data_IF_057122549417
#
_entry.id   IF_057122549417
#
_cell.length_a   1.000
_cell.length_b   1.000
_cell.length_c   1.000
_cell.angle_alpha   90.00
_cell.angle_beta   90.00
_cell.angle_gamma   90.00
#
_symmetry.space_group_name_H-M   'P 1'
#
loop_
_entity.id
_entity.type
_entity.pdbx_description
1 polymer ?
#
# COMPACT_ATOMS: atom_id res chain seq x y z
N UNK A 1 -38.70 -29.15 13.40
CA UNK A 1 -39.81 -28.54 14.10
C UNK A 1 -39.27 -27.07 14.71
N UNK A 2 -37.83 -27.04 15.15
CA UNK A 2 -37.41 -25.51 15.22
C UNK A 2 -37.44 -25.07 14.33
N UNK A 3 -37.59 -25.09 12.89
CA UNK A 3 -36.93 -24.04 11.89
C UNK A 3 -38.43 -24.11 11.03
N UNK A 4 -39.69 -24.51 11.02
CA UNK A 4 -40.65 -24.55 10.88
C UNK A 4 -41.58 -23.41 11.52
N UNK A 5 -41.61 -23.09 12.47
CA UNK A 5 -42.06 -22.50 13.65
C UNK A 5 -41.30 -21.24 13.31
N UNK A 6 -40.59 -20.99 13.24
CA UNK A 6 -38.98 -19.71 13.01
C UNK A 6 -39.63 -19.07 11.04
N UNK A 7 -39.52 -20.01 10.88
CA UNK A 7 -39.67 -19.64 9.27
C UNK A 7 -41.42 -18.50 9.30
N UNK A 8 -42.16 -19.64 9.92
CA UNK A 8 -43.95 -18.80 9.94
C UNK A 8 -43.76 -17.64 10.87
N UNK A 9 -43.28 -17.75 12.09
CA UNK A 9 -42.72 -15.94 12.50
C UNK A 9 -42.03 -14.99 12.17
N UNK A 10 -41.19 -15.66 11.08
CA UNK A 10 -39.79 -14.38 10.77
C UNK A 10 -40.95 -13.88 9.27
N UNK A 11 -41.66 -14.53 8.92
CA UNK A 11 -42.35 -14.47 7.69
C UNK A 11 -43.31 -13.61 7.55
N UNK A 12 -44.62 -13.83 8.68
CA UNK A 12 -45.54 -13.70 9.07
C UNK A 12 -45.94 -13.79 10.85
N UNK A 13 -47.24 -13.76 11.29
CA UNK A 13 -47.94 -13.66 12.56
C UNK A 13 -47.35 -15.05 12.94
N UNK A 14 -46.41 -14.80 14.48
CA UNK A 14 -46.37 -16.17 14.88
C UNK A 14 -47.65 -16.92 15.51
N UNK A 15 -47.54 -18.06 15.02
CA UNK A 15 -48.82 -19.02 14.98
C UNK A 15 -49.22 -19.41 16.61
N UNK A 16 -48.08 -19.43 17.38
CA UNK A 16 -48.05 -19.95 19.26
C UNK A 16 -48.49 -18.60 19.67
N UNK A 17 -48.16 -17.59 20.17
CA UNK A 17 -48.83 -16.25 20.46
C UNK A 17 -49.46 -15.05 19.52
N UNK A 18 -50.24 -15.43 18.95
CA UNK A 18 -50.65 -14.04 17.63
C UNK A 18 -50.17 -12.75 17.19
N UNK A 19 -48.83 -13.18 17.60
CA UNK A 19 -47.92 -11.62 17.93
C UNK A 19 -47.20 -11.36 16.74
N UNK A 20 -46.54 -10.22 16.38
CA UNK A 20 -45.38 -10.40 15.26
C UNK A 20 -44.02 -10.34 16.17
N UNK A 21 -42.65 -11.25 15.86
CA UNK A 21 -41.56 -11.26 16.58
C UNK A 21 -40.84 -9.70 16.41
N UNK A 22 -39.66 -9.76 17.46
CA UNK A 22 -39.03 -8.38 16.89
C UNK A 22 -38.20 -8.52 15.39
N UNK A 23 -37.68 -9.64 15.35
CA UNK A 23 -36.47 -9.90 14.50
C UNK A 23 -37.01 -10.46 12.84
N UNK A 24 -38.60 -10.11 12.21
CA UNK A 24 -38.99 -10.85 11.31
C UNK A 24 -39.86 -9.41 10.37
N UNK A 25 -40.22 -9.89 9.17
CA UNK A 25 -40.11 -8.94 8.17
C UNK A 25 -41.60 -7.84 8.75
N UNK A 26 -42.39 -8.31 9.84
CA UNK A 26 -43.40 -7.02 10.44
C UNK A 26 -43.01 -6.71 11.84
N UNK A 27 -42.01 -6.96 11.76
CA UNK A 27 -41.44 -5.86 13.29
C UNK A 27 -42.03 -5.93 14.08
N UNK A 28 -42.57 -6.66 15.00
CA UNK A 28 -43.62 -6.36 16.27
C UNK A 28 -44.96 -5.34 15.62
N UNK A 29 -45.22 -5.75 14.66
CA UNK A 29 -46.11 -5.12 13.75
C UNK A 29 -45.82 -3.49 13.24
N UNK A 30 -44.48 -2.86 13.53
CA UNK A 30 -44.53 -1.73 13.27
C UNK A 30 -44.36 -1.23 12.04
N UNK A 31 -43.98 -2.37 10.83
CA UNK A 31 -44.33 -2.55 9.36
C UNK A 31 -45.82 -2.60 8.85
N UNK A 32 -46.71 -2.53 9.30
CA UNK A 32 -48.15 -2.95 8.76
C UNK A 32 -48.52 -1.27 9.22
N UNK A 33 -47.90 -1.06 10.81
CA UNK A 33 -48.69 0.44 10.87
C UNK A 33 -48.05 1.69 10.07
N UNK A 34 -46.59 1.66 9.41
CA UNK A 34 -45.66 2.52 8.37
C UNK A 34 -46.49 2.04 7.31
N UNK A 35 -46.15 1.22 6.64
CA UNK A 35 -46.79 1.11 5.56
C UNK A 35 -47.75 0.94 4.82
N UNK A 36 -49.01 0.24 6.06
CA UNK A 36 -50.37 -0.13 5.71
C UNK A 36 -50.65 -1.55 5.27
N UNK A 37 -49.19 -2.20 4.50
CA UNK A 37 -49.79 -3.83 4.18
C UNK A 37 -48.76 -4.46 4.97
N UNK A 38 -48.95 -5.51 5.69
CA UNK A 38 -48.19 -6.45 6.72
C UNK A 38 -48.12 -7.13 5.58
N UNK A 39 -46.54 -8.18 6.07
CA UNK A 39 -46.01 -8.97 5.35
C UNK A 39 -46.69 -10.57 5.79
N UNK A 40 -47.16 -11.36 4.49
CA UNK A 40 -47.82 -12.50 5.43
C UNK A 40 -47.19 -13.95 4.08
N UNK A 41 -46.12 -14.13 4.60
CA UNK A 41 -44.96 -15.24 3.63
C UNK A 41 -45.71 -16.47 3.73
N UNK A 42 -45.83 -17.59 3.25
CA UNK A 42 -45.88 -18.92 3.68
C UNK A 42 -44.32 -19.42 4.27
N UNK A 43 -44.60 -20.52 4.95
CA UNK A 43 -43.03 -20.47 5.64
C UNK A 43 -42.29 -21.28 4.73
N UNK A 44 -42.66 -22.04 3.44
CA UNK A 44 -41.58 -22.32 2.47
C UNK A 44 -41.26 -21.12 2.01
N UNK A 45 -41.70 -19.88 1.81
CA UNK A 45 -41.16 -18.90 1.14
C UNK A 45 -40.08 -18.61 2.05
N UNK A 46 -40.61 -18.41 3.02
CA UNK A 46 -39.44 -17.54 4.41
C UNK A 46 -38.24 -18.71 4.19
N UNK A 47 -38.51 -19.89 4.28
CA UNK A 47 -37.45 -20.46 4.32
C UNK A 47 -36.31 -20.33 3.57
N UNK A 48 -36.89 -19.85 1.92
CA UNK A 48 -36.00 -19.63 1.09
C UNK A 48 -34.66 -18.51 1.69
N UNK A 49 -35.32 -17.68 2.06
CA UNK A 49 -34.44 -16.34 3.03
C UNK A 49 -33.16 -17.36 3.64
N UNK A 50 -32.84 -18.09 4.36
CA UNK A 50 -32.06 -19.21 4.76
C UNK A 50 -31.68 -20.04 4.17
N UNK A 51 -31.98 -20.58 2.95
CA UNK A 51 -31.55 -21.56 1.78
C UNK A 51 -30.51 -21.18 1.17
N UNK A 52 -29.62 -21.82 0.36
CA UNK A 52 -28.98 -21.37 -0.66
C UNK A 52 -27.91 -20.35 -1.02
N UNK A 53 -27.45 -20.03 -2.14
CA UNK A 53 -26.40 -19.03 -2.07
C UNK A 53 -26.59 -17.25 -1.71
N UNK A 54 -28.07 -17.32 -2.37
CA UNK A 54 -28.19 -15.91 -1.41
C UNK A 54 -28.50 -15.68 0.23
N UNK A 55 -28.67 -16.92 0.97
CA UNK A 55 -28.81 -16.75 2.39
C UNK A 55 -28.93 -15.70 3.09
N UNK A 56 -29.82 -14.89 3.80
CA UNK A 56 -29.39 -13.80 4.43
C UNK A 56 -28.60 -14.10 5.81
N UNK A 57 -28.20 -15.30 6.10
CA UNK A 57 -27.10 -16.04 7.16
C UNK A 57 -25.74 -16.59 6.99
N UNK A 58 -25.73 -16.50 5.52
CA UNK A 58 -24.72 -17.08 4.81
C UNK A 58 -23.63 -15.48 4.32
N UNK A 59 -22.44 -15.99 3.38
CA UNK A 59 -21.62 -14.87 2.88
C UNK A 59 -22.09 -13.82 1.83
N UNK A 60 -23.20 -14.02 1.29
CA UNK A 60 -24.37 -12.92 0.87
C UNK A 60 -24.93 -12.11 1.67
N UNK A 61 -24.51 -12.39 2.85
CA UNK A 61 -25.52 -11.30 4.01
C UNK A 61 -24.26 -9.89 4.00
N UNK A 62 -22.90 -10.32 4.17
CA UNK A 62 -22.39 -8.89 3.87
C UNK A 62 -22.05 -8.13 2.68
N UNK A 63 -22.74 -9.11 0.84
CA UNK A 63 -22.99 -8.50 -0.21
C UNK A 63 -24.50 -7.43 0.12
N UNK A 64 -24.99 -8.38 0.91
CA UNK A 64 -26.76 -7.80 1.16
C UNK A 64 -26.57 -6.38 1.76
N UNK A 65 -25.99 -6.31 2.64
CA UNK A 65 -25.63 -5.46 3.15
C UNK A 65 -24.02 -3.95 3.05
N UNK A 66 -23.68 -4.01 1.82
CA UNK A 66 -23.15 -3.59 0.97
C UNK A 66 -24.17 -3.14 -0.01
N UNK A 67 -25.01 -3.74 -0.48
CA UNK A 67 -26.02 -2.96 -1.32
C UNK A 67 -27.04 -2.04 -0.73
N UNK A 68 -27.46 -2.34 0.69
CA UNK A 68 -28.12 -1.29 1.60
C UNK A 68 -27.47 -0.48 2.00
N UNK A 69 -25.96 -0.28 2.13
CA UNK A 69 -25.49 0.91 2.61
C UNK A 69 -24.99 1.57 1.39
N UNK A 70 -24.57 1.51 0.13
CA UNK A 70 -23.87 1.83 -1.14
C UNK A 70 -25.04 1.83 -2.05
N UNK A 71 -26.35 1.81 -1.64
CA UNK A 71 -27.46 1.80 -2.95
C UNK A 71 -26.88 1.17 -4.50
N UNK A 72 -25.91 0.48 -4.30
CA UNK A 72 -25.88 -0.53 -5.53
C UNK A 72 -25.24 -1.72 -4.76
N UNK A 73 -25.40 -2.88 -5.99
CA UNK A 73 -24.88 -4.07 -5.62
C UNK A 73 -23.40 -3.92 -6.06
N UNK A 74 -22.49 -5.19 -5.27
CA UNK A 74 -21.22 -5.81 -6.16
C UNK A 74 -21.76 -6.36 -7.42
N UNK A 75 -20.53 -6.20 -8.29
CA UNK A 75 -21.00 -6.74 -9.32
C UNK A 75 -21.27 -8.56 -9.27
N UNK A 76 -22.42 -8.97 -10.30
CA UNK A 76 -23.15 -10.10 -10.22
C UNK A 76 -23.33 -10.56 -11.20
N UNK A 77 -23.59 -11.68 -11.67
CA UNK A 77 -23.73 -12.75 -12.76
C UNK A 77 -25.46 -12.86 -12.81
N UNK A 78 -25.54 -13.24 -14.00
CA UNK A 78 -26.98 -13.45 -14.48
C UNK A 78 -28.16 -13.83 -13.55
N UNK A 79 -27.63 -14.51 -12.42
CA UNK A 79 -28.58 -15.31 -11.65
C UNK A 79 -28.14 -14.28 -10.15
N UNK A 80 -27.44 -13.18 -10.28
CA UNK A 80 -27.54 -12.21 -8.78
C UNK A 80 -26.49 -13.25 -8.17
N UNK A 81 -25.56 -14.06 -8.46
CA UNK A 81 -24.34 -13.94 -7.68
C UNK A 81 -23.09 -13.21 -7.75
N UNK A 82 -22.67 -12.63 -6.72
CA UNK A 82 -21.31 -11.83 -6.88
C UNK A 82 -20.37 -12.99 -7.31
N UNK A 83 -19.90 -11.69 -8.38
CA UNK A 83 -18.60 -12.46 -9.64
C UNK A 83 -18.09 -11.13 -10.01
N UNK A 84 -16.86 -11.63 -10.14
CA UNK A 84 -15.38 -10.21 -10.98
C UNK A 84 -16.26 -9.90 -12.51
N UNK A 85 -16.31 -8.76 -12.17
CA UNK A 85 -16.92 -8.54 -13.74
C UNK A 85 -18.10 -8.62 -13.95
N UNK A 86 -19.22 -8.92 -13.12
CA UNK A 86 -20.52 -9.38 -13.56
C UNK A 86 -21.14 -7.55 -13.65
N UNK A 87 -22.49 -7.45 -12.97
CA UNK A 87 -23.26 -6.25 -13.77
C UNK A 87 -23.41 -5.65 -12.40
N UNK A 88 -23.03 -4.58 -12.25
CA UNK A 88 -23.83 -3.60 -11.06
C UNK A 88 -25.11 -2.92 -10.94
N UNK A 89 -25.91 -3.42 -9.97
CA UNK A 89 -27.18 -2.83 -10.65
C UNK A 89 -27.42 -2.08 -9.28
N UNK A 90 -28.25 -1.15 -9.43
CA UNK A 90 -29.13 -0.31 -8.60
C UNK A 90 -29.88 -1.38 -7.25
N UNK A 91 -29.67 -0.91 -6.04
CA UNK A 91 -29.98 -1.63 -4.71
C UNK A 91 -31.48 -0.76 -3.94
N UNK A 92 -32.45 -1.78 -5.06
CA UNK A 92 -33.48 -1.31 -4.59
C UNK A 92 -34.31 -2.61 -4.58
N UNK A 93 -35.97 -2.19 -3.82
CA UNK A 93 -36.76 -3.76 -3.72
C UNK A 93 -37.04 -4.05 -4.77
N UNK A 94 -36.85 -3.73 -5.91
CA UNK A 94 -37.08 -4.25 -7.05
C UNK A 94 -36.47 -5.27 -7.32
N UNK A 95 -35.07 -5.13 -7.01
CA UNK A 95 -33.68 -6.65 -7.37
C UNK A 95 -34.01 -7.08 -6.01
N UNK A 96 -34.02 -7.13 -4.95
CA UNK A 96 -34.33 -7.50 -3.68
C UNK A 96 -35.47 -8.55 -3.85
N UNK A 97 -36.82 -8.22 -3.91
CA UNK A 97 -37.94 -9.20 -4.35
C UNK A 97 -37.74 -10.11 -6.02
N UNK A 98 -36.38 -9.50 -7.05
CA UNK A 98 -36.13 -10.58 -7.95
C UNK A 98 -35.29 -11.65 -7.72
N UNK A 99 -33.85 -10.99 -6.42
CA UNK A 99 -33.14 -12.10 -5.98
C UNK A 99 -33.98 -13.43 -5.24
N UNK A 100 -35.13 -12.87 -4.38
CA UNK A 100 -35.45 -13.96 -3.35
C UNK A 100 -36.71 -14.08 -3.91
N UNK A 101 -37.57 -13.99 -5.07
CA UNK A 101 -38.50 -13.96 -5.54
C UNK A 101 -39.99 -13.71 -4.80
N UNK A 102 -39.68 -12.66 -4.18
CA UNK A 102 -40.59 -12.11 -3.25
C UNK A 102 -41.66 -10.83 -3.94
N UNK A 103 -42.66 -10.43 -3.62
CA UNK A 103 -43.53 -8.95 -4.18
C UNK A 103 -42.33 -7.55 -2.89
N UNK A 104 -42.85 -6.73 -3.92
CA UNK A 104 -41.60 -5.74 -3.27
C UNK A 104 -42.15 -4.96 -2.17
N UNK A 105 -43.32 -5.56 -1.58
CA UNK A 105 -43.56 -5.22 -0.15
C UNK A 105 -43.04 -6.21 0.64
N UNK A 106 -42.97 -7.26 1.01
CA UNK A 106 -42.04 -8.44 1.75
C UNK A 106 -40.54 -7.81 1.55
N UNK A 107 -40.28 -7.82 0.03
CA UNK A 107 -38.34 -7.38 -0.55
C UNK A 107 -38.47 -6.12 0.43
N UNK A 108 -39.38 -5.10 0.73
CA UNK A 108 -38.81 -3.72 0.98
C UNK A 108 -39.10 -3.80 2.80
N UNK A 109 -39.59 -4.76 3.15
CA UNK A 109 -39.64 -5.08 4.51
C UNK A 109 -38.44 -5.84 5.12
N UNK A 110 -37.81 -6.57 4.42
CA UNK A 110 -36.60 -7.43 4.62
C UNK A 110 -35.56 -6.28 4.46
N UNK A 111 -35.55 -5.63 3.37
CA UNK A 111 -34.14 -4.23 3.34
C UNK A 111 -34.22 -3.42 4.77
N UNK A 112 -35.82 -2.69 5.10
CA UNK A 112 -35.68 -2.41 6.21
C UNK A 112 -35.55 -3.11 7.38
N UNK A 113 -36.03 -4.66 8.11
CA UNK A 113 -35.39 -5.49 8.95
C UNK A 113 -33.96 -4.99 9.16
N UNK A 114 -33.26 -5.23 7.86
CA UNK A 114 -31.99 -5.06 8.14
C UNK A 114 -30.92 -3.43 8.32
N UNK A 115 -31.40 -2.52 7.36
CA UNK A 115 -31.02 -1.38 7.47
C UNK A 115 -31.00 -0.68 8.81
N UNK A 116 -32.52 -0.73 9.28
CA UNK A 116 -32.95 -0.26 10.72
C UNK A 116 -32.66 -1.15 11.86
N UNK A 117 -33.54 -1.88 11.46
CA UNK A 117 -33.99 -2.98 12.71
C UNK A 117 -32.38 -3.74 13.54
N UNK A 118 -31.53 -3.85 11.91
CA UNK A 118 -30.42 -4.99 12.57
C UNK A 118 -28.99 -3.97 12.96
N UNK A 119 -28.87 -2.94 12.07
CA UNK A 119 -28.29 -2.08 11.54
C UNK A 119 -28.00 -0.94 12.67
N UNK A 120 -29.15 -0.24 12.35
CA UNK A 120 -29.29 1.49 13.16
C UNK A 120 -30.22 0.81 14.95
N UNK A 121 -30.71 0.07 15.01
CA UNK A 121 -31.29 -0.08 16.33
C UNK A 121 -30.54 -1.28 17.00
N UNK A 122 -30.18 -2.00 16.40
CA UNK A 122 -29.71 -3.29 17.57
C UNK A 122 -28.04 -3.22 17.19
N UNK A 123 -27.12 -2.63 16.54
CA UNK A 123 -25.59 -3.08 16.74
C UNK A 123 -25.02 -2.36 17.47
N UNK A 124 -25.34 -1.30 17.54
CA UNK A 124 -24.88 -0.29 18.60
C UNK A 124 -24.96 -0.98 20.30
N UNK A 125 -26.23 -0.79 20.72
CA UNK A 125 -26.47 -1.66 21.97
C UNK A 125 -26.16 -3.07 21.75
N UNK A 126 -25.93 -3.84 20.82
CA UNK A 126 -25.05 -5.21 20.73
C UNK A 126 -23.24 -5.09 21.24
N UNK A 127 -22.70 -4.09 20.87
CA UNK A 127 -21.71 -4.05 20.53
C UNK A 127 -21.21 -3.62 21.88
N UNK A 128 -22.19 -2.68 22.26
CA UNK A 128 -21.68 -1.94 23.66
C UNK A 128 -22.03 -3.29 24.65
N UNK A 129 -23.31 -3.55 25.15
CA UNK A 129 -23.37 -3.98 26.11
C UNK A 129 -23.01 -6.04 26.37
N UNK A 130 -22.65 -6.10 25.16
CA UNK A 130 -22.17 -7.87 25.25
C UNK A 130 -20.85 -7.86 24.87
N UNK A 131 -20.12 -6.99 24.01
CA UNK A 131 -19.21 -7.21 23.70
C UNK A 131 -17.85 -6.17 23.98
N UNK A 132 -18.64 -5.21 25.20
CA UNK A 132 -17.55 -3.90 25.57
C UNK A 132 -16.75 -2.76 24.56
N UNK A 133 -17.65 -3.08 23.62
CA UNK A 133 -17.04 -2.15 21.97
C UNK A 133 -17.13 -1.12 22.09
N UNK A 134 -16.52 0.28 22.57
CA UNK A 134 -16.93 1.28 22.41
C UNK A 134 -16.27 2.15 21.42
N UNK A 135 -16.41 3.08 21.02
CA UNK A 135 -15.98 4.11 19.68
C UNK A 135 -15.07 4.68 19.91
N UNK A 136 -14.35 4.60 21.07
CA UNK A 136 -12.90 5.05 21.38
C UNK A 136 -12.39 4.36 22.67
N UNK A 137 -10.81 4.08 22.57
CA UNK A 137 -10.51 3.35 23.77
C UNK A 137 -8.90 4.16 23.48
N UNK A 138 -8.93 3.66 25.19
CA UNK A 138 -7.05 4.09 25.43
C UNK A 138 -6.06 2.65 25.54
N UNK A 139 -5.58 2.91 24.72
CA UNK A 139 -4.12 1.80 24.99
C UNK A 139 -2.63 1.90 24.46
N UNK A 140 -2.38 1.69 25.26
CA UNK A 140 -0.26 1.88 24.72
C UNK A 140 0.05 1.98 23.44
N UNK A 141 1.10 2.57 23.18
CA UNK A 141 2.05 2.40 22.06
C UNK A 141 2.22 1.22 21.74
N UNK A 142 2.93 0.10 22.40
CA UNK A 142 2.76 -1.07 22.00
C UNK A 142 1.26 -1.49 21.50
N UNK A 143 0.69 -1.74 22.09
CA UNK A 143 -0.69 -2.03 21.81
C UNK A 143 -1.20 -1.52 20.35
N UNK A 144 -1.04 -0.43 19.92
CA UNK A 144 -1.56 0.30 18.72
C UNK A 144 -0.50 0.11 17.56
N UNK A 145 0.68 0.35 18.21
CA UNK A 145 1.57 -0.10 16.81
C UNK A 145 1.79 -1.50 16.80
N UNK A 146 2.13 -2.98 17.95
CA UNK A 146 2.09 -4.30 17.19
C UNK A 146 0.94 -4.79 17.71
N UNK A 147 0.35 -4.55 17.87
CA UNK A 147 -1.34 -4.74 18.05
C UNK A 147 -2.14 -5.28 19.45
N UNK A 148 -3.19 -5.99 19.28
CA UNK A 148 -4.26 -6.16 20.53
C UNK A 148 -4.79 -7.14 20.16
N UNK A 149 -5.95 -7.74 20.93
CA UNK A 149 -7.01 -8.46 21.03
C UNK A 149 -8.01 -7.64 20.88
N UNK A 150 -8.87 -7.67 20.19
CA UNK A 150 -9.87 -6.80 19.86
C UNK A 150 -10.76 -7.52 19.80
N UNK A 151 -12.43 -7.58 20.46
CA UNK A 151 -13.24 -8.34 20.78
C UNK A 151 -14.42 -8.81 19.41
N UNK A 152 -14.12 -8.00 18.31
CA UNK A 152 -14.85 -8.84 17.09
C UNK A 152 -14.35 -9.13 16.26
N UNK A 153 -12.38 -8.42 15.69
CA UNK A 153 -11.44 -8.94 14.67
C UNK A 153 -10.71 -9.81 15.55
N UNK A 154 -10.60 -10.29 16.47
CA UNK A 154 -9.26 -10.51 17.11
C UNK A 154 -7.99 -10.12 17.03
N UNK A 155 -6.97 -10.80 17.08
CA UNK A 155 -5.80 -9.83 16.63
C UNK A 155 -5.61 -8.85 15.69
N UNK A 156 -5.57 -7.44 16.04
CA UNK A 156 -5.60 -6.45 14.95
C UNK A 156 -4.54 -5.67 15.48
N UNK A 157 -3.48 -5.49 14.03
CA UNK A 157 -2.08 -4.04 14.55
C UNK A 157 -1.91 -3.50 12.74
N UNK A 158 -1.58 -2.54 13.64
CA UNK A 158 -1.07 -1.90 11.87
C UNK A 158 0.11 -2.31 11.45
N UNK A 159 1.05 -3.08 12.25
CA UNK A 159 2.07 -3.12 11.07
C UNK A 159 1.80 -5.45 11.42
N UNK A 160 2.97 -6.05 10.46
CA UNK A 160 2.40 -7.72 10.30
C UNK A 160 2.23 -8.17 12.03
N UNK A 161 1.10 -8.86 12.57
CA UNK A 161 0.78 -9.46 13.57
C UNK A 161 2.01 -10.61 14.43
N UNK A 162 3.25 -10.81 13.44
CA UNK A 162 4.50 -11.64 13.32
C UNK A 162 5.19 -10.25 14.43
N UNK A 163 5.53 -9.14 14.63
CA UNK A 163 6.40 -8.04 15.00
C UNK A 163 5.75 -8.41 16.70
N UNK A 164 4.98 -8.82 17.43
CA UNK A 164 4.78 -8.60 18.64
C UNK A 164 5.26 -10.03 19.49
N UNK A 165 5.10 -11.53 18.63
CA UNK A 165 5.79 -12.49 19.05
C UNK A 165 7.01 -12.88 18.93
N UNK A 166 7.78 -11.92 17.64
CA UNK A 166 9.51 -11.98 17.99
C UNK A 166 9.78 -11.66 19.14
N UNK A 167 9.50 -11.21 20.09
CA UNK A 167 10.37 -10.68 21.00
C UNK A 167 9.65 -12.04 22.62
N UNK A 168 9.31 -12.61 22.31
CA UNK A 168 8.68 -13.74 23.31
C UNK A 168 9.84 -14.67 23.97
N UNK A 169 10.77 -14.76 23.32
CA UNK A 169 11.63 -15.50 23.48
C UNK A 169 13.16 -14.79 24.53
N UNK A 170 13.10 -15.02 25.93
CA UNK A 170 13.99 -14.04 27.00
C UNK A 170 15.70 -14.93 27.20
N UNK A 171 15.33 -15.99 25.89
CA UNK A 171 16.82 -16.47 25.57
C UNK A 171 17.72 -16.26 24.50
N UNK A 172 17.28 -15.41 24.06
CA UNK A 172 17.90 -14.81 22.60
C UNK A 172 18.41 -13.29 23.11
N UNK A 173 19.36 -13.25 23.53
CA UNK A 173 20.63 -12.20 23.48
C UNK A 173 20.23 -11.33 21.80
N UNK A 174 19.75 -11.53 21.30
CA UNK A 174 19.28 -10.80 19.55
C UNK A 174 18.36 -10.15 19.44
N UNK A 175 18.22 -9.46 18.20
CA UNK A 175 17.28 -8.40 17.87
C UNK A 175 16.05 -8.89 17.93
N UNK A 176 14.90 -8.86 17.64
CA UNK A 176 13.74 -9.17 17.84
C UNK A 176 13.09 -9.57 16.54
N UNK A 177 12.78 -10.58 16.34
CA UNK A 177 12.73 -11.39 15.26
C UNK A 177 11.30 -12.08 15.29
N UNK A 178 10.67 -12.12 13.94
CA UNK A 178 9.24 -12.03 14.02
C UNK A 178 9.17 -13.84 13.57
N UNK A 179 10.15 -14.27 12.97
CA UNK A 179 9.94 -15.23 11.64
C UNK A 179 8.88 -15.43 10.89
N UNK A 180 8.74 -14.64 10.43
CA UNK A 180 7.49 -13.77 9.65
C UNK A 180 8.64 -13.31 8.01
N UNK A 181 9.29 -14.32 7.87
CA UNK A 181 9.80 -14.19 6.74
C UNK A 181 9.82 -13.66 5.04
N UNK A 182 8.62 -12.55 4.98
CA UNK A 182 8.51 -12.59 3.46
C UNK A 182 9.57 -12.56 2.84
N UNK A 183 10.08 -13.45 1.61
CA UNK A 183 11.15 -13.94 0.84
C UNK A 183 10.84 -12.65 -0.09
N UNK A 184 11.87 -11.70 -0.10
CA UNK A 184 12.02 -10.68 -1.31
C UNK A 184 13.03 -12.06 -2.01
N UNK A 185 12.73 -11.91 -3.26
CA UNK A 185 13.74 -12.41 -4.90
C UNK A 185 14.18 -10.79 -5.21
N UNK A 186 15.16 -10.93 -5.67
CA UNK A 186 15.83 -9.33 -5.77
C UNK A 186 16.84 -9.78 -7.06
N UNK A 187 16.83 -8.84 -7.96
CA UNK A 187 18.67 -9.46 -9.12
C UNK A 187 19.41 -9.09 -8.07
N UNK A 188 20.78 -9.41 -8.45
CA UNK A 188 22.19 -9.20 -7.61
C UNK A 188 22.72 -8.04 -8.64
N UNK A 189 22.42 -7.79 -9.49
CA UNK A 189 23.46 -6.77 -10.61
C UNK A 189 24.36 -7.72 -11.36
N UNK A 190 24.57 -8.87 -10.94
CA UNK A 190 25.28 -9.65 -12.18
C UNK A 190 25.05 -10.23 -13.62
N UNK A 191 23.86 -9.73 -13.56
CA UNK A 191 23.26 -9.82 -15.44
C UNK A 191 23.20 -8.54 -15.31
N UNK A 192 23.09 -7.87 -16.74
CA UNK A 192 23.52 -6.48 -17.16
C UNK A 192 22.05 -5.71 -17.42
N UNK A 193 21.01 -6.48 -17.26
CA UNK A 193 20.01 -5.70 -17.81
C UNK A 193 19.15 -5.29 -16.37
N UNK A 194 19.14 -5.54 -15.02
CA UNK A 194 18.61 -5.58 -13.82
C UNK A 194 19.78 -4.45 -12.87
N UNK A 195 18.75 -3.57 -12.03
CA UNK A 195 19.52 -3.23 -10.99
C UNK A 195 19.78 -4.01 -9.92
N UNK A 196 20.93 -3.95 -9.18
CA UNK A 196 21.00 -4.31 -7.93
C UNK A 196 20.21 -3.90 -6.71
N UNK A 197 18.94 -5.25 -6.30
CA UNK A 197 18.17 -4.87 -5.10
C UNK A 197 16.75 -4.68 -5.69
N UNK A 198 16.71 -4.61 -7.30
CA UNK A 198 15.89 -4.56 -7.91
C UNK A 198 14.83 -5.81 -7.47
N UNK A 199 13.64 -5.33 -7.02
CA UNK A 199 12.48 -6.67 -6.83
C UNK A 199 12.26 -7.35 -7.63
N UNK A 200 12.50 -9.04 -7.49
CA UNK A 200 11.84 -9.84 -8.71
C UNK A 200 10.55 -10.11 -8.48
N UNK A 201 9.76 -10.52 -7.18
CA UNK A 201 8.81 -11.41 -6.41
C UNK A 201 9.10 -11.25 -4.67
N UNK A 202 7.99 -10.48 -4.28
CA UNK A 202 7.97 -11.25 -2.50
C UNK A 202 6.93 -12.69 -2.58
N UNK A 203 7.49 -13.46 -1.32
CA UNK A 203 7.20 -14.72 -1.80
C UNK A 203 6.65 -15.62 -3.03
N UNK A 204 7.65 -15.37 -4.18
CA UNK A 204 7.07 -15.99 -5.13
C UNK A 204 5.69 -15.55 -6.24
N UNK A 205 5.52 -13.91 -5.52
CA UNK A 205 4.63 -13.07 -6.15
C UNK A 205 5.01 -12.24 -6.78
N UNK A 206 4.84 -11.43 -8.00
CA UNK A 206 4.91 -10.40 -8.25
C UNK A 206 3.73 -8.76 -7.66
N UNK A 207 3.04 -9.19 -7.34
CA UNK A 207 2.15 -8.38 -6.29
C UNK A 207 2.71 -7.83 -5.22
N UNK A 208 1.80 -6.63 -4.98
CA UNK A 208 1.77 -6.55 -3.45
C UNK A 208 1.03 -7.64 -2.86
N UNK A 209 1.01 -8.30 -1.24
CA UNK A 209 0.74 -9.39 -0.96
C UNK A 209 -0.64 -9.21 -0.45
N UNK A 210 -1.38 -7.94 -0.59
CA UNK A 210 -2.43 -7.47 -0.22
C UNK A 210 -3.25 -6.93 -1.90
N UNK A 211 -2.73 -6.87 -2.68
CA UNK A 211 -3.19 -6.56 -4.11
C UNK A 211 -2.73 -7.11 -4.82
N UNK A 212 -3.03 -8.68 -4.83
CA UNK A 212 -2.68 -9.64 -5.75
C UNK A 212 -4.06 -9.96 -7.15
N UNK A 213 -3.96 -10.88 -7.69
CA UNK A 213 -5.26 -10.79 -8.71
C UNK A 213 -6.12 -11.97 -7.74
N UNK A 214 -5.58 -12.85 -6.73
CA UNK A 214 -6.75 -13.48 -5.88
C UNK A 214 -7.29 -12.39 -5.13
N UNK A 215 -6.62 -11.50 -4.73
CA UNK A 215 -7.67 -10.62 -3.59
C UNK A 215 -8.14 -9.84 -4.23
N UNK A 216 -8.27 -9.42 -5.62
CA UNK A 216 -9.02 -8.73 -6.45
C UNK A 216 -10.34 -9.90 -6.82
N UNK A 217 -9.85 -11.11 -6.97
CA UNK A 217 -11.11 -11.97 -7.42
C UNK A 217 -12.01 -11.86 -5.93
N UNK A 218 -11.43 -12.44 -5.08
CA UNK A 218 -12.25 -12.39 -3.47
C UNK A 218 -12.74 -11.26 -3.52
N UNK A 219 -12.16 -9.76 -3.56
CA UNK A 219 -13.36 -8.21 -3.85
C UNK A 219 -14.22 -8.25 -5.18
N UNK A 220 -14.64 -8.96 -5.52
CA UNK A 220 -14.83 -8.96 -6.66
C UNK A 220 -14.73 -8.11 -8.13
N UNK A 221 -13.47 -7.88 -8.22
CA UNK A 221 -12.47 -7.22 -9.45
C UNK A 221 -12.76 -5.78 -8.98
N UNK A 222 -12.81 -5.93 -7.77
CA UNK A 222 -12.90 -4.05 -7.11
C UNK A 222 -11.95 -3.45 -6.34
N UNK A 223 -10.62 -4.65 -6.39
CA UNK A 223 -9.36 -4.48 -5.59
C UNK A 223 -7.96 -4.40 -6.40
N UNK A 224 -8.26 -3.66 -7.36
CA UNK A 224 -7.08 -3.65 -8.32
C UNK A 224 -5.55 -4.22 -8.10
N UNK A 225 -5.01 -5.12 -8.74
CA UNK A 225 -3.65 -5.79 -8.02
C UNK A 225 -2.77 -4.65 -8.56
N UNK A 226 -1.56 -4.56 -7.89
CA UNK A 226 -0.19 -4.11 -7.85
C UNK A 226 0.38 -4.92 -8.39
N UNK A 227 1.64 -4.31 -9.31
CA UNK A 227 2.72 -5.08 -9.30
C UNK A 227 3.83 -4.51 -9.08
N UNK A 228 4.57 -5.13 -7.96
CA UNK A 228 6.09 -4.45 -7.46
C UNK A 228 7.32 -5.24 -8.27
N UNK A 229 7.23 -5.93 -9.00
CA UNK A 229 8.41 -6.53 -9.68
C UNK A 229 8.84 -4.80 -10.79
N UNK A 230 10.73 -5.02 -10.30
CA UNK A 230 11.00 -3.55 -11.04
C UNK A 230 11.10 -2.75 -9.66
N UNK A 231 10.54 -2.75 -8.51
CA UNK A 231 11.06 -2.14 -7.68
C UNK A 231 12.03 -1.97 -6.95
N UNK A 232 12.72 -0.71 -6.66
CA UNK A 232 14.15 -0.58 -6.26
C UNK A 232 14.25 0.30 -5.01
N UNK A 233 15.21 0.08 -4.08
CA UNK A 233 15.74 0.54 -2.79
C UNK A 233 16.23 1.92 -2.77
N UNK A 234 17.66 1.16 -2.69
CA UNK A 234 18.89 2.50 -2.57
C UNK A 234 19.67 2.51 -3.70
N UNK A 235 19.48 1.79 -4.67
CA UNK A 235 20.36 1.82 -5.81
C UNK A 235 19.74 1.98 -7.01
N UNK A 236 19.80 2.89 -8.06
CA UNK A 236 18.95 2.81 -8.96
C UNK A 236 20.01 4.15 -10.14
N UNK A 237 19.06 4.46 -11.36
CA UNK A 237 19.75 5.42 -12.14
C UNK A 237 19.31 6.63 -11.84
N UNK A 238 20.22 7.62 -11.18
CA UNK A 238 19.81 8.96 -10.33
C UNK A 238 19.34 9.92 -11.65
N UNK A 239 19.49 9.39 -12.93
CA UNK A 239 19.02 10.82 -13.63
C UNK A 239 17.22 10.09 -14.50
N UNK A 240 16.98 8.93 -13.70
CA UNK A 240 15.97 8.26 -14.27
C UNK A 240 14.53 8.24 -13.12
N UNK A 241 13.17 8.19 -13.63
CA UNK A 241 12.54 8.18 -12.55
C UNK A 241 12.73 6.48 -11.88
N UNK A 242 12.39 6.39 -10.91
CA UNK A 242 12.51 5.10 -10.18
C UNK A 242 11.44 4.51 -9.42
N UNK A 243 11.02 3.27 -9.82
CA UNK A 243 9.75 2.51 -9.20
C UNK A 243 9.92 1.94 -7.89
N UNK A 244 9.62 2.50 -6.45
CA UNK A 244 10.40 1.69 -4.89
C UNK A 244 8.65 1.74 -4.58
N UNK A 245 8.97 0.25 -3.83
CA UNK A 245 7.89 -0.23 -2.86
C UNK A 245 8.31 0.19 -1.40
N UNK A 246 7.35 1.32 -1.03
CA UNK A 246 6.94 2.24 0.15
C UNK A 246 6.83 1.01 1.69
N UNK A 247 7.28 0.25 1.99
CA UNK A 247 6.58 -0.46 3.39
C UNK A 247 6.01 -1.57 2.81
N UNK A 248 5.54 -1.76 1.88
CA UNK A 248 4.96 -2.58 1.47
C UNK A 248 3.11 -1.86 1.48
N UNK A 249 3.00 -0.71 1.60
CA UNK A 249 1.89 -0.25 1.65
C UNK A 249 1.31 0.64 0.21
N UNK A 250 2.83 1.13 -0.52
CA UNK A 250 1.97 1.05 -1.92
C UNK A 250 3.62 1.10 -2.76
N UNK A 251 3.27 1.19 -4.24
CA UNK A 251 4.13 0.71 -5.39
C UNK A 251 3.98 2.05 -5.45
N UNK A 252 5.01 3.35 -5.82
CA UNK A 252 4.67 4.74 -6.47
C UNK A 252 6.70 4.59 -7.19
N UNK A 253 6.09 5.79 -8.15
CA UNK A 253 7.11 5.94 -9.17
C UNK A 253 8.29 7.31 -8.50
N UNK A 254 9.11 7.72 -8.22
CA UNK A 254 9.67 8.99 -7.89
C UNK A 254 9.34 10.01 -9.26
N UNK A 255 9.14 11.12 -8.84
CA UNK A 255 9.53 12.34 -9.62
C UNK A 255 10.94 12.94 -9.42
N UNK A 256 11.87 13.34 -10.45
CA UNK A 256 13.33 14.11 -10.01
C UNK A 256 12.68 15.58 -10.00
N UNK A 257 13.04 15.69 -8.58
CA UNK A 257 11.96 17.28 -8.39
C UNK A 257 13.59 18.73 -8.48
N UNK A 258 14.75 18.22 -8.38
CA UNK A 258 16.01 18.66 -8.49
C UNK A 258 17.24 18.25 -8.36
N UNK A 259 18.33 19.40 -7.92
CA UNK A 259 19.82 18.93 -7.62
C UNK A 259 20.02 19.33 -6.45
N UNK A 260 20.35 18.28 -5.64
CA UNK A 260 21.02 18.63 -3.92
C UNK A 260 22.54 18.42 -4.07
N UNK A 261 23.23 19.05 -2.55
CA UNK A 261 23.93 18.37 -2.30
C UNK A 261 24.21 18.21 -0.52
N UNK A 262 24.83 16.64 -0.26
CA UNK A 262 25.09 16.20 0.92
C UNK A 262 26.41 16.33 1.22
N UNK A 263 27.07 16.94 2.04
CA UNK A 263 28.22 17.15 2.63
C UNK A 263 29.41 18.01 1.48
N UNK A 264 28.82 18.16 0.24
CA UNK A 264 29.72 18.54 -1.15
C UNK A 264 29.96 17.48 -2.17
N UNK A 265 29.00 16.16 -2.04
CA UNK A 265 28.27 15.69 -3.05
C UNK A 265 27.51 15.83 -3.59
N UNK A 266 27.70 15.96 -5.02
CA UNK A 266 26.54 16.42 -5.76
C UNK A 266 25.20 15.45 -5.83
N UNK A 267 23.92 15.72 -5.70
CA UNK A 267 23.09 14.61 -5.86
C UNK A 267 21.87 15.24 -6.54
N UNK A 268 21.29 14.06 -7.06
CA UNK A 268 20.11 14.27 -7.46
C UNK A 268 18.37 13.66 -6.45
N UNK A 269 17.74 14.83 -6.32
CA UNK A 269 16.93 14.74 -5.55
C UNK A 269 15.43 14.29 -6.21
N UNK A 270 15.20 12.97 -5.89
CA UNK A 270 13.88 11.95 -5.81
C UNK A 270 12.73 12.47 -4.91
N UNK A 271 11.63 12.81 -5.22
CA UNK A 271 10.77 12.68 -4.57
C UNK A 271 9.77 11.60 -5.13
N UNK A 272 9.36 10.97 -3.56
CA UNK A 272 8.12 9.80 -3.51
C UNK A 272 6.99 10.53 -3.28
N UNK A 273 6.00 10.97 -3.99
CA UNK A 273 4.65 11.20 -3.15
C UNK A 273 3.59 10.34 -2.93
N UNK A 274 2.96 10.40 -2.07
CA UNK A 274 1.99 9.52 -2.25
C UNK A 274 0.41 10.12 -1.50
N UNK A 275 -0.88 10.22 -2.48
CA UNK A 275 -1.42 11.03 -2.01
C UNK A 275 -2.39 9.95 -0.77
N UNK A 276 -3.00 10.05 0.31
CA UNK A 276 -3.23 9.60 1.19
C UNK A 276 -5.35 8.83 0.50
N UNK A 277 -5.46 10.19 -0.42
CA UNK A 277 -6.97 9.90 -0.91
C UNK A 277 -7.40 8.70 -2.13
N UNK A 278 -5.82 8.50 -2.66
CA UNK A 278 -5.99 7.69 -3.76
C UNK A 278 -5.53 6.52 -2.95
N UNK A 279 -5.05 6.17 -1.79
CA UNK A 279 -4.51 5.29 -1.02
C UNK A 279 -4.79 4.20 -0.16
N UNK A 280 -6.20 3.93 -0.12
CA UNK A 280 -7.38 3.03 1.09
C UNK A 280 -6.56 1.59 1.07
N UNK A 281 -6.00 1.91 2.60
CA UNK A 281 -4.98 0.32 3.24
C UNK A 281 -6.13 -0.25 3.86
N UNK A 282 -6.93 -0.30 3.79
CA UNK A 282 -7.94 -1.43 4.05
C UNK A 282 -8.14 -3.04 3.96
N UNK A 283 -8.05 -3.08 2.82
CA UNK A 283 -7.75 -4.48 2.29
C UNK A 283 -6.95 -5.14 3.10
N UNK A 284 -5.13 -4.56 3.19
CA UNK A 284 -4.07 -4.39 3.64
C UNK A 284 -4.48 -5.12 5.53
N UNK A 285 -4.96 -4.11 6.17
CA UNK A 285 -5.16 -4.39 7.85
C UNK A 285 -6.40 -4.96 8.11
N UNK A 286 -7.59 -5.56 7.16
CA UNK A 286 -8.67 -6.26 7.75
C UNK A 286 -8.46 -7.52 6.90
N UNK A 287 -7.66 -7.65 6.12
CA UNK A 287 -7.33 -9.19 5.13
C UNK A 287 -8.22 -10.02 5.33
N UNK A 288 -9.97 -9.82 4.56
CA UNK A 288 -10.35 -10.70 5.05
C UNK A 288 -11.13 -11.69 4.12
N UNK A 289 -10.46 -11.29 2.44
CA UNK A 289 -10.49 -12.05 1.19
C UNK A 289 -11.62 -11.80 0.93
N UNK A 290 -12.91 -11.29 1.53
CA UNK A 290 -14.24 -11.17 1.16
C UNK A 290 -14.40 -9.15 1.00
N UNK A 291 -15.08 -8.99 0.66
CA UNK A 291 -15.79 -7.46 -0.12
C UNK A 291 -15.74 -6.37 1.17
N UNK A 292 -15.34 -7.14 2.48
CA UNK A 292 -15.68 -6.23 3.64
C UNK A 292 -13.92 -5.32 2.92
N UNK A 293 -12.84 -6.06 2.63
CA UNK A 293 -11.59 -5.51 2.37
C UNK A 293 -11.75 -4.01 1.74
N UNK A 294 -12.93 -4.09 1.14
CA UNK A 294 -13.83 -2.97 -0.07
C UNK A 294 -14.65 -1.62 0.71
N UNK A 295 -15.40 -2.57 1.83
CA UNK A 295 -16.23 -2.03 1.84
C UNK A 295 -16.25 -0.76 2.37
N UNK A 296 -16.96 0.85 1.80
CA UNK A 296 -16.68 2.06 2.15
C UNK A 296 -16.65 2.17 3.76
N UNK A 297 -15.83 2.70 4.56
CA UNK A 297 -15.42 2.94 5.99
C UNK A 297 -15.56 1.89 6.98
N UNK A 298 -15.54 0.39 6.54
CA UNK A 298 -15.24 -0.85 7.53
C UNK A 298 -14.02 -0.83 8.17
N UNK A 299 -12.90 -0.68 7.93
CA UNK A 299 -11.45 0.08 8.33
C UNK A 299 -11.15 1.71 7.73
N UNK A 300 -11.64 2.64 7.37
CA UNK A 300 -11.14 3.79 6.48
C UNK A 300 -9.90 4.53 7.22
N UNK A 301 -8.72 3.25 6.63
CA UNK A 301 -7.62 4.14 6.89
C UNK A 301 -7.13 3.99 5.53
N UNK A 302 -6.41 5.44 5.64
CA UNK A 302 -5.46 5.85 4.64
C UNK A 302 -4.38 6.15 4.55
N UNK A 303 -3.10 5.71 3.75
CA UNK A 303 -1.70 5.61 4.02
C UNK A 303 -1.32 6.68 2.94
N UNK A 304 -0.55 8.07 3.24
CA UNK A 304 0.30 9.28 2.34
C UNK A 304 1.36 9.50 2.88
N UNK A 305 2.20 10.07 1.91
CA UNK A 305 3.15 11.25 2.75
C UNK A 305 4.09 11.29 1.64
N UNK A 306 5.53 11.29 2.20
CA UNK A 306 6.27 12.21 1.08
C UNK A 306 7.47 11.25 1.68
N UNK A 307 8.47 11.09 0.53
CA UNK A 307 9.67 9.90 0.83
C UNK A 307 10.35 10.85 -0.49
N UNK A 308 11.52 11.86 0.02
CA UNK A 308 13.05 12.15 -0.76
C UNK A 308 14.23 11.28 -0.38
N UNK A 309 15.02 10.97 -1.47
CA UNK A 309 16.06 10.51 -1.77
C UNK A 309 16.96 11.06 -1.76
N UNK A 310 18.09 11.46 -1.72
CA UNK A 310 18.97 12.02 -2.43
C UNK A 310 20.09 11.14 -2.88
N UNK A 311 20.53 11.24 -4.59
CA UNK A 311 20.94 10.37 -5.04
C UNK A 311 22.50 10.62 -5.97
N UNK A 312 23.28 10.11 -5.22
CA UNK A 312 24.36 10.11 -6.23
C UNK A 312 24.83 9.47 -7.39
N UNK A 313 25.06 10.59 -8.65
CA UNK A 313 25.04 10.43 -10.11
C UNK A 313 25.77 9.04 -10.86
N UNK A 314 27.21 9.34 -10.08
CA UNK A 314 28.02 8.62 -10.43
C UNK A 314 28.03 7.47 -10.67
N UNK A 315 27.52 6.88 -9.54
CA UNK A 315 27.51 5.08 -8.47
C UNK A 315 25.57 4.90 -8.43
N UNK A 316 25.17 5.60 -9.07
CA UNK A 316 23.35 5.51 -8.84
C UNK A 316 22.88 5.15 -7.07
N UNK A 317 23.69 5.64 -6.43
CA UNK A 317 23.57 5.07 -4.65
C UNK A 317 22.79 6.46 -4.00
N UNK A 318 21.48 6.04 -3.42
CA UNK A 318 20.78 6.63 -1.94
C UNK A 318 22.14 7.42 -0.89
N UNK A 319 22.38 8.41 -0.89
CA UNK A 319 23.53 8.88 -0.18
C UNK A 319 22.78 9.74 1.38
N UNK A 320 21.51 10.09 0.84
CA UNK A 320 20.91 10.66 2.00
C UNK A 320 19.07 10.34 1.23
N UNK A 321 18.46 10.55 2.26
CA UNK A 321 16.83 10.29 2.43
C UNK A 321 16.00 10.63 3.37
N UNK A 322 14.95 10.76 3.46
CA UNK A 322 13.70 11.43 4.49
C UNK A 322 12.29 11.02 4.16
N UNK A 323 11.97 10.31 5.12
CA UNK A 323 10.56 9.55 4.86
C UNK A 323 9.55 10.56 5.86
N UNK A 324 8.76 10.54 5.42
CA UNK A 324 7.73 11.44 5.99
C UNK A 324 5.93 10.50 5.59
N UNK A 325 6.10 9.88 6.52
CA UNK A 325 4.43 8.93 5.93
C UNK A 325 3.18 8.79 7.29
N UNK A 326 1.82 8.97 6.94
CA UNK A 326 0.64 9.14 7.74
C UNK A 326 -0.08 8.08 7.08
N UNK A 327 -0.31 7.93 8.31
CA UNK A 327 -1.95 6.72 8.39
C UNK A 327 -2.87 8.48 9.03
N UNK A 328 -4.17 8.37 8.04
CA UNK A 328 -5.37 9.16 8.16
C UNK A 328 -6.52 8.08 8.18
N UNK A 329 -7.26 8.42 9.31
CA UNK A 329 -8.50 8.54 9.35
C UNK A 329 -9.66 8.71 8.87
N UNK A 330 -10.82 8.46 8.07
CA UNK A 330 -11.74 9.29 7.44
C UNK A 330 -12.87 8.51 9.10
N UNK A 331 -13.35 9.79 8.93
CA UNK A 331 -14.34 10.67 10.38
C UNK A 331 -15.80 10.57 9.79
N UNK A 332 -16.07 10.36 8.74
CA UNK A 332 -17.85 10.16 8.23
C UNK A 332 -18.64 9.05 8.50
N UNK A 333 -18.02 7.78 8.67
CA UNK A 333 -18.38 6.63 8.85
C UNK A 333 -18.60 5.74 7.44
N UNK A 334 -19.61 4.90 7.79
CA UNK A 334 -19.57 3.39 6.95
C UNK A 334 -20.65 3.68 5.80
N UNK A 335 -20.52 3.81 4.78
CA UNK A 335 -20.87 3.77 3.40
C UNK A 335 -20.46 5.46 3.06
N UNK A 336 -19.75 6.10 3.48
CA UNK A 336 -18.66 7.15 2.86
C UNK A 336 -17.65 7.27 1.55
N UNK A 337 -18.15 7.39 0.33
CA UNK A 337 -17.06 7.80 -0.64
C UNK A 337 -16.32 8.72 -0.41
N UNK A 338 -15.22 8.66 -1.67
CA UNK A 338 -14.05 9.52 -2.20
C UNK A 338 -14.21 10.83 -0.87
N UNK A 339 -13.57 10.30 0.00
CA UNK A 339 -12.98 11.49 0.84
C UNK A 339 -12.31 12.59 0.30
N UNK A 340 -12.41 13.70 0.95
CA UNK A 340 -11.46 15.10 1.12
C UNK A 340 -10.20 15.32 2.05
N UNK A 341 -9.32 15.49 1.85
CA UNK A 341 -8.55 15.94 3.10
C UNK A 341 -8.88 16.71 4.03
N UNK A 342 -10.13 17.27 4.76
CA UNK A 342 -10.51 17.82 4.98
C UNK A 342 -11.23 16.49 6.35
N UNK A 343 -11.85 15.49 5.95
CA UNK A 343 -12.27 14.36 6.11
C UNK A 343 -11.36 13.85 6.98
N UNK A 344 -10.56 13.55 6.79
CA UNK A 344 -8.63 12.51 6.57
C UNK A 344 -8.22 12.83 7.72
N UNK A 345 -8.27 12.71 9.44
CA UNK A 345 -8.21 12.80 10.71
C UNK A 345 -6.09 12.49 10.25
N UNK A 346 -5.11 12.61 10.24
CA UNK A 346 -3.73 11.76 10.60
C UNK A 346 -4.12 11.47 12.10
N UNK A 347 -4.04 9.96 12.05
CA UNK A 347 -3.74 9.77 13.51
C UNK A 347 -2.45 8.82 14.12
N UNK A 348 -1.73 8.91 12.89
CA UNK A 348 -0.12 8.67 12.99
C UNK A 348 0.75 8.86 12.15
N UNK A 349 2.03 8.92 12.45
CA UNK A 349 3.43 9.16 11.91
C UNK A 349 4.23 8.22 11.61
N UNK A 350 4.90 8.28 10.52
CA UNK A 350 6.55 7.24 10.92
C UNK A 350 7.07 8.54 10.09
N UNK A 351 7.95 9.16 10.82
CA UNK A 351 9.59 10.10 10.20
C UNK A 351 10.53 9.23 10.41
N UNK A 352 11.66 9.08 9.37
CA UNK A 352 12.81 8.62 9.53
C UNK A 352 13.68 9.26 8.77
N UNK A 353 14.56 9.63 8.92
CA UNK A 353 15.79 10.43 8.49
C UNK A 353 16.88 9.36 8.65
N UNK A 354 18.04 9.62 7.29
CA UNK A 354 18.76 9.07 7.24
C UNK A 354 20.01 9.84 6.22
N UNK A 355 20.90 10.43 6.73
CA UNK A 355 22.50 10.60 5.41
C UNK A 355 23.64 10.07 6.31
N UNK A 356 24.17 9.83 4.81
CA UNK A 356 25.66 9.97 5.63
C UNK A 356 26.02 11.09 6.22
N UNK A 357 27.68 10.67 7.28
CA UNK A 357 27.66 11.49 8.30
C UNK A 357 28.73 12.36 7.18
N UNK A 358 29.59 13.62 7.94
CA UNK A 358 30.97 14.47 7.25
C UNK A 358 31.95 13.79 6.93
N UNK A 359 32.61 12.54 7.85
CA UNK A 359 33.51 11.44 7.93
C UNK A 359 33.21 10.22 6.73
N UNK A 360 32.13 10.05 6.65
CA UNK A 360 31.75 8.85 5.30
C UNK A 360 31.76 9.42 4.18
N UNK A 361 31.19 10.60 4.07
CA UNK A 361 31.35 11.49 3.10
C UNK A 361 32.80 11.65 2.25
N UNK A 362 34.05 12.21 3.21
CA UNK A 362 35.17 12.45 2.62
C UNK A 362 35.76 10.82 2.46
N UNK A 363 35.67 9.90 3.18
CA UNK A 363 35.62 9.02 2.79
C UNK A 363 35.19 8.03 1.37
N UNK A 364 33.91 8.80 1.37
CA UNK A 364 33.33 8.22 -0.04
C UNK A 364 34.01 9.45 -1.43
N UNK A 365 34.12 10.53 -0.92
CA UNK A 365 34.78 11.26 -2.01
C UNK A 365 36.31 10.93 -2.42
N UNK A 366 36.73 10.52 -1.26
CA UNK A 366 38.17 9.95 -1.31
C UNK A 366 38.59 8.83 -2.61
N UNK A 367 37.70 7.71 -1.83
CA UNK A 367 37.60 6.32 -2.53
C UNK A 367 36.64 5.99 -3.46
N UNK A 368 36.15 7.25 -4.12
CA UNK A 368 34.84 6.85 -5.00
C UNK A 368 34.63 8.22 -6.39
N UNK A 369 34.73 9.37 -5.56
CA UNK A 369 34.63 10.49 -6.62
C UNK A 369 35.54 10.88 -7.10
N UNK A 370 36.80 10.69 -6.19
CA UNK A 370 38.36 11.19 -7.11
C UNK A 370 38.84 10.27 -8.05
N UNK A 371 38.30 9.35 -7.49
CA UNK A 371 39.09 8.10 -8.27
C UNK A 371 37.75 7.76 -9.63
N UNK A 372 36.64 8.42 -9.92
CA UNK A 372 36.04 7.87 -11.27
C UNK A 372 36.13 9.41 -11.78
N UNK A 373 37.06 10.18 -11.41
CA UNK A 373 37.48 11.73 -12.21
C UNK A 373 38.48 11.20 -13.56
N UNK A 374 37.96 11.88 -14.35
CA UNK A 374 38.53 11.51 -16.16
C UNK A 374 39.85 12.70 -15.64
N UNK A 375 41.53 12.01 -15.56
CA UNK A 375 42.72 12.93 -15.59
C UNK A 375 42.87 13.62 -13.95
N UNK A 376 41.98 13.47 -12.72
CA UNK A 376 42.21 13.68 -11.63
C UNK A 376 42.36 12.68 -10.91
N UNK A 377 41.90 11.47 -11.05
CA UNK A 377 41.49 9.96 -10.20
C UNK A 377 43.15 10.62 -9.22
N UNK A 378 43.91 10.95 -9.52
CA UNK A 378 45.12 10.14 -9.00
C UNK A 378 45.61 11.26 -7.57
N UNK A 379 45.00 12.34 -7.26
CA UNK A 379 44.54 13.78 -6.71
C UNK A 379 44.77 13.69 -5.23
N UNK A 380 44.44 13.04 -4.64
CA UNK A 380 43.91 12.49 -3.51
C UNK A 380 44.89 11.91 -2.49
N UNK A 381 45.80 10.85 -2.76
CA UNK A 381 47.41 10.46 -2.62
C UNK A 381 46.39 9.85 -1.40
N UNK A 382 45.88 9.17 -1.65
CA UNK A 382 45.06 8.37 -0.90
C UNK A 382 46.51 7.22 -0.29
N UNK A 383 46.11 6.66 1.35
CA UNK A 383 46.99 6.24 2.21
C UNK A 383 47.13 4.54 1.49
N UNK A 384 45.87 4.29 0.70
CA UNK A 384 45.84 2.70 0.91
C UNK A 384 47.20 1.86 -0.34
N UNK A 385 47.04 0.63 -0.09
CA UNK A 385 47.84 -0.45 -0.90
C UNK A 385 48.04 -0.73 -2.35
N UNK A 386 47.22 1.00 -2.80
CA UNK A 386 47.78 1.03 -3.93
C UNK A 386 48.21 2.65 -4.33
N UNK A 387 48.67 3.58 -2.91
CA UNK A 387 49.23 4.92 -2.97
C UNK A 387 49.97 5.04 -4.39
N UNK A 388 51.24 4.36 -4.66
CA UNK A 388 52.37 4.12 -5.81
C UNK A 388 51.51 4.47 -6.92
N UNK A 389 50.32 4.45 -7.44
CA UNK A 389 49.67 4.80 -8.62
C UNK A 389 49.43 5.83 -8.68
N UNK A 390 49.38 6.87 -7.51
CA UNK A 390 49.03 8.38 -7.79
C UNK A 390 50.47 8.70 -7.65
N UNK A 391 51.17 8.71 -7.13
CA UNK A 391 52.32 9.42 -7.03
C UNK A 391 53.26 9.31 -7.95
N UNK A 392 53.14 8.00 -8.88
CA UNK A 392 53.66 7.20 -10.50
C UNK A 392 52.63 8.49 -11.55
N UNK A 393 51.76 8.47 -11.15
CA UNK A 393 50.87 9.32 -12.61
C UNK A 393 51.27 10.82 -11.99
N UNK A 394 51.66 11.49 -10.84
CA UNK A 394 52.05 12.68 -10.57
C UNK A 394 53.65 12.64 -11.55
N UNK A 395 54.25 12.02 -11.02
CA UNK A 395 55.74 12.03 -11.72
C UNK A 395 55.74 12.14 -13.49
N UNK A 396 54.46 11.08 -13.92
CA UNK A 396 54.49 11.35 -15.47
C UNK A 396 53.67 12.38 -16.02
N UNK A 397 53.16 12.93 -15.06
CA UNK A 397 52.44 14.47 -15.75
C UNK A 397 53.48 15.63 -15.59
N UNK A 398 54.58 15.61 -14.57
CA UNK A 398 56.16 16.43 -14.54
C UNK A 398 56.44 16.05 -15.55
N UNK A 399 56.98 15.17 -16.11
CA UNK A 399 57.60 14.40 -17.07
C UNK A 399 57.21 15.12 -18.29
N UNK A 400 55.69 14.74 -18.59
CA UNK A 400 55.36 15.35 -19.46
C UNK A 400 55.27 16.66 -19.67
N UNK A 401 54.85 17.22 -18.69
CA UNK A 401 55.06 19.14 -18.73
C UNK A 401 56.46 19.20 -19.01
N UNK A 402 57.54 18.79 -18.19
CA UNK A 402 59.00 19.35 -18.95
C UNK A 402 58.71 18.45 -20.26
N UNK A 403 58.92 17.61 -20.71
CA UNK A 403 59.23 17.53 -22.18
C UNK A 403 58.21 18.61 -22.61
N UNK A 404 57.27 18.87 -22.84
CA UNK A 404 56.56 19.86 -23.62
C UNK A 404 57.50 21.17 -23.44
N UNK A 405 57.50 21.44 -22.20
CA UNK A 405 58.19 22.51 -22.13
C UNK A 405 59.82 22.58 -22.70
N UNK A 406 60.38 21.79 -22.82
CA UNK A 406 61.87 21.24 -23.23
C UNK A 406 61.87 21.36 -24.76
N UNK A 407 60.23 20.66 -25.48
CA UNK A 407 60.46 20.76 -26.66
C UNK A 407 59.79 22.26 -26.85
N UNK A 408 59.19 23.02 -26.71
CA UNK A 408 58.69 24.27 -26.76
C UNK A 408 60.11 25.60 -26.56
N UNK A 409 60.86 25.11 -25.67
CA UNK A 409 62.46 26.27 -25.24
C UNK A 409 63.03 25.74 -26.68
N UNK A 410 63.02 24.31 -26.65
CA UNK A 410 64.30 23.45 -28.65
C UNK A 410 63.43 24.66 -29.70
N UNK A 411 62.08 24.43 -29.87
CA UNK A 411 61.48 25.38 -31.11
C UNK A 411 61.67 26.94 -30.67
N UNK A 412 62.10 27.60 -29.59
CA UNK A 412 61.50 29.15 -29.93
C UNK A 412 63.57 28.86 -29.69
N UNK A 413 64.14 28.43 -29.50
CA UNK A 413 65.59 28.56 -29.59
C UNK A 413 66.46 27.85 -30.82
N UNK A 414 65.69 27.52 -31.36
CA UNK A 414 66.37 26.48 -32.71
C UNK A 414 66.22 27.55 -33.54
N UNK A 415 67.45 28.39 -33.86
CA UNK A 415 67.41 29.44 -34.85
C UNK A 415 67.43 28.61 -36.18
N UNK A 416 66.77 29.71 -36.93
CA UNK A 416 66.48 29.52 -38.51
C UNK A 416 67.44 28.60 -38.91
N UNK A 417 67.09 27.76 -39.47
CA UNK A 417 68.04 26.73 -40.52
C UNK A 417 68.19 27.74 -41.59
N UNK A 418 69.64 27.24 -41.79
CA UNK A 418 70.15 28.54 -43.32
C UNK A 418 69.61 27.73 -44.34
N UNK A 419 68.98 26.58 -44.37
CA UNK A 419 68.31 25.67 -45.30
C UNK A 419 66.61 25.88 -45.05
N UNK A 420 66.19 27.17 -45.31
CA UNK A 420 65.09 27.64 -45.31
C UNK A 420 65.17 27.40 -47.12
N UNK A 421 64.38 27.37 -47.83
CA UNK A 421 63.86 27.05 -49.04
C UNK A 421 63.23 28.03 -49.52
N UNK A 422 63.89 29.19 -50.34
CA UNK A 422 62.83 30.34 -50.97
C UNK A 422 62.26 29.67 -52.18
N UNK A 423 61.17 29.65 -51.80
CA UNK A 423 59.84 29.79 -52.45
C UNK A 423 59.10 30.24 -53.82
N UNK A 424 60.32 31.48 -54.50
CA UNK A 424 60.29 32.44 -54.78
C UNK A 424 60.56 32.08 -56.83
N UNK A 425 61.05 31.02 -56.93
CA UNK A 425 61.98 30.80 -57.91
C UNK A 425 61.29 29.49 -58.81
N UNK A 426 60.54 29.43 -59.38
CA UNK A 426 59.57 28.73 -60.77
C UNK A 426 58.45 29.48 -61.39
N UNK A 427 59.13 30.34 -62.70
CA UNK A 427 58.07 30.63 -63.47
C UNK A 427 57.07 29.60 -64.35
#
# INVERSE_FOLDING_TARGET
>A
MPDEWFYEAFGSIDPINNEYITLGLNQQGAWGLVYGDVVDLDAEVTATLFEGEHRITGDFAIDFMYGEIMGYSVPMDENFIPTPGGEVHVWDEALVAQIYNLDNNSANALRWLFSYTVFDQFLEPLLEQFLDVVPYKTQSINQWLFGWEDPLSGWVSLEKNATFFGCGNTDVDGPCSTDSASVYSVYTGAVGDHEPGQIIAEDGDIHLPWRTPARNESAYGLLDPVVQTGAVGSYYDATKPAMANLGGYAVQTSEITGTGSVHGIETQTHTFTLDPLENPIQAKLLAQENVLDIFPGALPVYFGGEVVMEMEPNVNAAIAGDLNSYFYLDTRGIGAVDPTMDDLQPVFQISQSSSMTEAQSEDFKDLVITNTQPYSYWTNFDGADASFIDEITLLIWILAIMSLLGCSYVAKTSGRDPREIDWNEEE
#
